data_IF_461310615978
#
_entry.id   IF_461310615978
#
_cell.length_a   1.000
_cell.length_b   1.000
_cell.length_c   1.000
_cell.angle_alpha   90.00
_cell.angle_beta   90.00
_cell.angle_gamma   90.00
#
_symmetry.space_group_name_H-M   'P 1'
#
loop_
_entity.id
_entity.type
_entity.pdbx_description
1 polymer ?
#
# COMPACT_ATOMS: atom_id res chain seq x y z
N UNK A 1 35.97 35.96 -65.55
CA UNK A 1 34.94 36.66 -64.21
C UNK A 1 34.30 35.58 -63.65
N UNK A 2 34.72 35.33 -62.65
CA UNK A 2 33.32 34.45 -61.98
C UNK A 2 33.86 33.90 -60.27
N UNK A 3 34.43 34.75 -59.73
CA UNK A 3 34.38 34.48 -58.35
C UNK A 3 33.58 35.50 -57.18
N UNK A 4 32.74 35.34 -56.83
CA UNK A 4 32.46 35.86 -55.62
C UNK A 4 30.76 35.48 -54.74
N UNK A 5 29.89 34.27 -55.40
CA UNK A 5 28.77 34.01 -54.98
C UNK A 5 28.49 32.24 -54.52
N UNK A 6 29.66 31.79 -53.81
CA UNK A 6 29.70 30.44 -53.12
C UNK A 6 30.50 30.29 -51.60
N UNK A 7 30.85 31.41 -51.26
CA UNK A 7 31.43 31.18 -49.80
C UNK A 7 30.74 31.55 -48.56
N UNK A 8 29.51 32.19 -49.12
CA UNK A 8 28.64 32.89 -48.03
C UNK A 8 27.25 31.70 -47.60
N UNK A 9 26.48 31.24 -48.57
CA UNK A 9 25.93 30.11 -48.19
C UNK A 9 26.40 28.77 -47.19
N UNK A 10 27.46 28.56 -47.72
CA UNK A 10 27.96 27.26 -47.20
C UNK A 10 28.53 27.47 -45.47
N UNK A 11 28.23 28.31 -45.04
CA UNK A 11 28.94 29.14 -43.58
C UNK A 11 27.37 28.72 -43.24
N UNK A 12 26.38 29.37 -43.46
CA UNK A 12 24.92 29.17 -42.71
C UNK A 12 24.22 27.66 -42.45
N UNK A 13 24.51 27.25 -43.32
CA UNK A 13 24.07 25.51 -43.87
C UNK A 13 24.60 25.00 -43.25
N UNK A 14 26.37 25.10 -42.26
CA UNK A 14 27.42 23.92 -41.31
C UNK A 14 26.51 24.74 -39.98
N UNK A 15 26.61 25.67 -39.79
CA UNK A 15 26.21 26.27 -38.62
C UNK A 15 24.78 25.97 -37.83
N UNK A 16 23.60 25.65 -39.24
CA UNK A 16 22.12 25.59 -39.09
C UNK A 16 22.22 23.93 -38.86
N UNK A 17 23.20 23.06 -39.49
CA UNK A 17 23.05 21.39 -39.14
C UNK A 17 23.67 21.25 -37.73
N UNK A 18 24.84 22.18 -37.33
CA UNK A 18 25.43 21.76 -36.26
C UNK A 18 24.04 22.26 -34.75
N UNK A 19 23.71 23.23 -35.31
CA UNK A 19 22.46 23.87 -34.19
C UNK A 19 21.60 22.58 -33.94
N UNK A 20 21.22 22.19 -35.65
CA UNK A 20 19.91 21.13 -35.30
C UNK A 20 20.39 19.32 -34.93
N UNK A 21 21.59 19.22 -34.66
CA UNK A 21 22.15 18.32 -33.94
C UNK A 21 22.02 18.29 -32.81
N UNK A 22 22.59 19.96 -31.85
CA UNK A 22 22.54 19.82 -30.82
C UNK A 22 21.20 20.27 -30.00
N UNK A 23 20.03 20.47 -30.75
CA UNK A 23 18.52 20.24 -30.46
C UNK A 23 18.03 19.00 -30.76
N UNK A 24 18.79 17.98 -31.17
CA UNK A 24 18.19 16.62 -31.50
C UNK A 24 18.79 16.45 -30.04
N UNK A 25 20.39 16.32 -29.74
CA UNK A 25 21.00 15.72 -28.32
C UNK A 25 20.38 15.89 -27.04
N UNK A 26 19.59 17.60 -27.31
CA UNK A 26 19.06 18.04 -25.93
C UNK A 26 17.80 17.44 -25.54
N UNK A 27 16.78 17.11 -26.75
CA UNK A 27 15.43 16.54 -27.43
C UNK A 27 15.75 14.81 -26.69
N UNK A 28 16.86 14.65 -26.99
CA UNK A 28 17.22 12.90 -26.71
C UNK A 28 17.45 13.11 -25.00
N UNK A 29 17.77 13.66 -24.86
CA UNK A 29 18.29 14.26 -23.33
C UNK A 29 17.15 14.76 -22.32
N UNK A 30 16.89 15.29 -22.80
CA UNK A 30 15.24 15.62 -21.95
C UNK A 30 14.15 14.22 -22.19
N UNK A 31 13.83 13.66 -23.34
CA UNK A 31 12.93 12.10 -23.34
C UNK A 31 13.77 11.33 -22.69
N UNK A 32 14.81 11.17 -22.33
CA UNK A 32 15.21 10.22 -21.65
C UNK A 32 15.95 10.36 -20.23
N UNK A 33 15.23 11.69 -19.88
CA UNK A 33 15.30 12.01 -18.49
C UNK A 33 13.93 11.94 -18.19
N UNK A 34 12.59 12.44 -18.77
CA UNK A 34 11.36 12.07 -18.83
C UNK A 34 11.20 10.70 -18.32
N UNK A 35 11.70 9.80 -19.30
CA UNK A 35 11.93 8.00 -19.24
C UNK A 35 12.36 7.75 -17.77
N UNK A 36 13.33 8.18 -17.03
CA UNK A 36 14.11 7.92 -16.30
C UNK A 36 13.26 8.45 -15.03
N UNK A 37 12.21 9.59 -15.12
CA UNK A 37 11.57 9.98 -14.07
C UNK A 37 10.21 8.46 -14.31
N UNK A 38 10.13 8.63 -15.47
CA UNK A 38 8.26 8.17 -15.18
C UNK A 38 9.21 6.43 -14.85
N UNK A 39 10.55 6.14 -15.14
CA UNK A 39 10.95 4.47 -14.52
C UNK A 39 10.81 4.60 -13.19
N UNK A 40 11.27 5.84 -12.41
CA UNK A 40 11.36 5.68 -10.68
C UNK A 40 10.12 5.79 -9.99
N UNK A 41 8.87 6.72 -11.17
CA UNK A 41 7.66 6.83 -10.42
C UNK A 41 7.26 5.26 -10.23
N UNK A 42 7.46 4.78 -11.11
CA UNK A 42 6.88 3.52 -11.31
C UNK A 42 7.74 2.18 -10.42
N UNK A 43 9.02 2.35 -10.10
CA UNK A 43 9.89 1.90 -9.39
C UNK A 43 9.09 1.67 -7.86
N UNK A 44 8.53 3.48 -7.56
CA UNK A 44 8.46 4.11 -6.45
C UNK A 44 6.70 2.70 -5.87
N UNK A 45 5.84 3.06 -6.77
CA UNK A 45 4.68 2.71 -7.08
C UNK A 45 4.88 1.64 -6.78
N UNK A 46 5.64 0.54 -7.13
CA UNK A 46 5.92 -1.47 -7.16
C UNK A 46 6.26 -1.50 -5.45
N UNK A 47 7.33 -0.45 -5.00
CA UNK A 47 7.93 -0.67 -3.98
C UNK A 47 6.90 -0.21 -2.54
N UNK A 48 6.10 0.56 -3.11
CA UNK A 48 4.63 0.94 -2.10
C UNK A 48 3.51 0.30 -2.10
N UNK A 49 3.56 -0.58 -3.49
CA UNK A 49 2.45 -2.03 -3.46
C UNK A 49 2.97 -2.90 -2.57
N UNK A 50 4.23 -3.49 -2.66
CA UNK A 50 4.96 -4.39 -1.92
C UNK A 50 4.83 -4.35 -0.46
N UNK A 51 5.40 -2.91 -0.33
CA UNK A 51 5.35 -2.67 1.53
C UNK A 51 4.20 -2.66 2.19
N UNK A 52 3.30 -2.36 1.56
CA UNK A 52 1.64 -2.40 2.10
C UNK A 52 0.90 -3.89 2.43
N UNK A 53 1.51 -4.53 1.06
CA UNK A 53 1.26 -6.22 1.03
C UNK A 53 2.32 -7.02 2.76
N UNK A 54 3.27 -6.39 3.15
CA UNK A 54 4.15 -7.34 3.82
C UNK A 54 3.41 -6.85 5.50
N UNK A 55 3.02 -5.26 5.68
CA UNK A 55 2.52 -4.66 6.37
C UNK A 55 0.97 -5.50 7.10
N UNK A 56 0.27 -5.99 5.90
CA UNK A 56 -0.78 -6.59 6.51
C UNK A 56 -0.69 -7.97 6.28
N UNK A 57 -0.02 -8.81 5.67
CA UNK A 57 -0.02 -9.79 5.54
C UNK A 57 1.56 -10.34 5.69
N UNK A 58 2.37 -10.26 6.58
CA UNK A 58 3.49 -10.79 6.40
C UNK A 58 4.12 -12.03 6.12
N UNK A 59 4.85 -12.59 6.11
CA UNK A 59 5.12 -14.12 5.88
C UNK A 59 4.91 -14.82 7.07
N UNK A 60 4.99 -14.30 8.16
CA UNK A 60 4.26 -15.22 9.40
C UNK A 60 3.19 -15.05 10.05
N UNK A 61 2.36 -15.06 8.84
CA UNK A 61 0.59 -14.73 8.71
C UNK A 61 0.19 -15.68 8.15
N UNK A 62 -0.51 -16.76 8.61
CA UNK A 62 -1.40 -17.79 7.82
C UNK A 62 -2.74 -17.33 8.45
N UNK A 63 -3.78 -17.10 7.69
CA UNK A 63 -5.41 -17.76 7.50
C UNK A 63 -5.89 -18.79 7.75
N UNK A 64 -6.07 -19.99 8.51
CA UNK A 64 -6.77 -21.23 8.69
C UNK A 64 -8.59 -20.74 8.53
N UNK A 65 -9.51 -21.45 8.05
CA UNK A 65 -11.11 -21.45 7.63
C UNK A 65 -11.12 -21.15 10.40
N UNK A 66 -10.69 -22.40 11.09
CA UNK A 66 -10.46 -21.95 12.12
C UNK A 66 -9.66 -20.99 12.97
N UNK A 67 -8.64 -21.07 12.55
CA UNK A 67 -7.51 -20.29 13.52
C UNK A 67 -6.80 -19.20 12.71
N UNK A 68 -6.34 -18.48 12.96
CA UNK A 68 -4.86 -17.35 12.38
C UNK A 68 -3.69 -17.74 13.50
N UNK A 69 -2.99 -18.09 12.27
CA UNK A 69 -1.21 -18.22 12.64
C UNK A 69 -0.76 -16.81 12.83
N UNK A 70 0.03 -16.89 13.94
CA UNK A 70 0.85 -15.42 13.53
C UNK A 70 2.44 -16.08 14.14
N UNK A 71 3.39 -16.53 13.84
CA UNK A 71 4.66 -16.99 13.61
C UNK A 71 4.36 -18.42 14.55
N UNK A 72 4.61 -18.19 15.79
CA UNK A 72 4.37 -19.56 16.26
C UNK A 72 2.91 -19.68 17.57
N UNK A 73 2.17 -18.63 17.45
CA UNK A 73 0.96 -18.32 18.31
C UNK A 73 -0.25 -18.63 17.35
N UNK A 74 -1.19 -19.72 18.12
CA UNK A 74 -2.48 -19.57 17.14
C UNK A 74 -3.96 -18.64 18.04
N UNK A 75 -4.04 -18.02 16.87
CA UNK A 75 -5.35 -16.90 17.76
C UNK A 75 -6.37 -17.55 16.98
N UNK A 76 -7.59 -17.78 18.27
CA UNK A 76 -9.36 -18.13 17.09
C UNK A 76 -10.11 -16.50 18.29
N UNK A 77 -11.11 -16.16 17.28
CA UNK A 77 -11.95 -15.59 17.63
C UNK A 77 -13.21 -15.96 18.14
N UNK A 78 -13.95 -16.43 19.70
CA UNK A 78 -14.75 -16.87 19.38
C UNK A 78 -16.28 -16.03 20.01
N UNK A 79 -17.04 -16.21 19.33
CA UNK A 79 -18.20 -15.37 19.14
C UNK A 79 -19.74 -16.43 20.15
N UNK A 80 -19.93 -15.58 21.19
CA UNK A 80 -21.49 -16.04 21.85
C UNK A 80 -22.35 -14.92 22.24
N UNK A 81 -23.49 -15.90 21.77
CA UNK A 81 -24.74 -14.97 21.40
C UNK A 81 -25.97 -14.98 22.51
N UNK A 82 -25.44 -15.81 22.87
CA UNK A 82 -26.73 -16.21 23.98
C UNK A 82 -25.63 -15.70 25.83
N UNK A 83 -26.42 -14.71 26.01
CA UNK A 83 -26.08 -14.36 27.71
C UNK A 83 -27.10 -15.38 28.21
N UNK A 84 -26.76 -15.52 29.55
CA UNK A 84 -27.49 -15.79 31.07
C UNK A 84 -29.02 -14.67 30.66
N UNK A 85 -30.41 -14.92 30.92
CA UNK A 85 -31.31 -14.10 31.46
C UNK A 85 -31.36 -13.30 32.34
N UNK A 86 -30.62 -14.43 33.64
CA UNK A 86 -30.37 -13.27 34.82
C UNK A 86 -28.97 -13.76 35.23
N UNK A 87 -28.26 -12.67 35.77
CA UNK A 87 -27.06 -12.46 35.90
C UNK A 87 -26.40 -12.06 37.39
N UNK A 88 -26.06 -12.99 38.05
CA UNK A 88 -25.58 -12.56 39.49
C UNK A 88 -24.21 -11.78 39.43
N UNK A 89 -23.85 -11.14 40.51
CA UNK A 89 -22.68 -10.48 40.94
C UNK A 89 -21.44 -11.89 40.87
N UNK A 90 -20.20 -11.90 39.87
CA UNK A 90 -18.97 -12.69 39.41
C UNK A 90 -19.23 -13.39 38.55
N UNK A 91 -20.64 -13.68 38.05
CA UNK A 91 -21.12 -14.63 36.73
C UNK A 91 -19.61 -14.86 36.10
N UNK A 92 -19.32 -13.78 35.44
CA UNK A 92 -17.69 -13.82 34.80
C UNK A 92 -16.45 -14.37 34.99
N UNK A 93 -16.33 -14.31 36.40
CA UNK A 93 -15.29 -14.43 37.28
C UNK A 93 -14.78 -15.71 36.40
N UNK A 94 -14.61 -17.07 36.17
CA UNK A 94 -14.14 -17.41 35.33
C UNK A 94 -13.66 -17.43 34.37
N UNK A 95 -13.98 -16.34 33.47
CA UNK A 95 -13.31 -15.98 31.93
C UNK A 95 -12.03 -15.09 32.71
N UNK A 96 -12.67 -13.78 33.25
CA UNK A 96 -11.39 -12.78 33.32
C UNK A 96 -10.12 -13.81 34.27
N UNK A 97 -10.06 -14.61 35.40
CA UNK A 97 -9.42 -15.03 36.04
C UNK A 97 -8.45 -16.17 35.08
N UNK A 98 -8.93 -16.27 34.04
CA UNK A 98 -7.80 -17.09 33.22
C UNK A 98 -6.69 -16.68 32.88
N UNK A 99 -5.45 -17.86 32.88
CA UNK A 99 -4.33 -17.37 33.04
C UNK A 99 -3.70 -17.59 31.26
N UNK A 100 -4.97 -16.70 30.46
CA UNK A 100 -4.26 -16.94 29.23
C UNK A 100 -4.21 -15.79 28.30
N UNK A 101 -3.38 -15.05 27.50
CA UNK A 101 -3.89 -13.21 27.19
C UNK A 101 -5.43 -13.71 26.15
N UNK A 102 -5.57 -12.75 26.47
CA UNK A 102 -6.67 -13.14 25.52
C UNK A 102 -8.04 -11.62 25.90
N UNK A 103 -8.76 -11.36 24.99
CA UNK A 103 -9.00 -10.10 24.90
C UNK A 103 -10.66 -10.06 24.49
N UNK A 104 -11.35 -9.57 25.77
CA UNK A 104 -12.70 -9.58 26.03
C UNK A 104 -13.91 -8.31 25.15
N UNK A 105 -14.65 -8.67 24.10
CA UNK A 105 -15.55 -7.49 23.96
C UNK A 105 -17.11 -7.44 24.34
N UNK A 106 -17.76 -6.96 25.20
CA UNK A 106 -19.15 -7.47 25.32
C UNK A 106 -20.43 -6.16 24.91
N UNK A 107 -21.13 -6.49 24.39
CA UNK A 107 -22.47 -5.27 23.70
C UNK A 107 -23.66 -5.80 24.06
N UNK A 108 -24.13 -4.60 25.25
CA UNK A 108 -25.14 -4.94 25.97
C UNK A 108 -26.19 -3.93 24.88
N UNK A 109 -26.96 -4.52 25.01
CA UNK A 109 -28.40 -3.68 23.99
C UNK A 109 -29.41 -3.75 25.14
N UNK A 110 -30.06 -2.79 25.45
CA UNK A 110 -30.90 -2.66 26.53
C UNK A 110 -31.95 -2.46 25.42
N UNK A 111 -33.25 -2.97 26.33
CA UNK A 111 -34.45 -3.85 25.80
C UNK A 111 -35.45 -3.00 26.96
N UNK A 112 -36.54 -2.66 26.58
CA UNK A 112 -37.46 -1.73 27.33
C UNK A 112 -38.37 -2.88 28.35
N UNK A 113 -38.29 -3.09 29.73
CA UNK A 113 -39.14 -4.58 30.20
C UNK A 113 -40.29 -4.64 29.98
N UNK A 114 -41.14 -3.29 29.17
CA UNK A 114 -42.57 -3.96 28.56
C UNK A 114 -42.20 -4.43 27.25
N UNK A 115 -41.27 -5.06 26.97
CA UNK A 115 -41.01 -5.87 25.24
C UNK A 115 -40.74 -7.07 25.56
N UNK A 116 -40.71 -7.31 26.99
CA UNK A 116 -39.95 -8.66 27.77
C UNK A 116 -41.24 -9.41 28.70
N UNK A 117 -41.95 -8.83 29.35
CA UNK A 117 -43.06 -8.95 30.30
C UNK A 117 -44.27 -9.01 29.85
#
# INVERSE_FOLDING_TARGET
>A
MVQLFKKVDIKEDDDAKEEASLKKAEHQRERAQEEKEILEAERSFQHGVVSVRDLIAPSAFKVDSRFVQLGTKFVSTVFVVTYPRYISVGWFAPVINLNIPMDVAMYFYPVKPEAIL
#
